data_IF_925236647402
#
_entry.id   IF_925236647402
#
_cell.length_a   1.000
_cell.length_b   1.000
_cell.length_c   1.000
_cell.angle_alpha   90.00
_cell.angle_beta   90.00
_cell.angle_gamma   90.00
#
_symmetry.space_group_name_H-M   'P 1'
#
loop_
_entity.id
_entity.type
_entity.pdbx_description
1 polymer ?
#
# COMPACT_ATOMS: atom_id res chain seq x y z
N UNK A 1 -65.51 -8.19 10.02
CA UNK A 1 -64.69 -8.71 9.13
C UNK A 1 -63.29 -7.53 9.55
N UNK A 2 -62.65 -7.82 10.46
CA UNK A 2 -61.38 -7.69 10.28
C UNK A 2 -60.20 -7.86 9.28
N UNK A 3 -59.81 -7.33 8.66
CA UNK A 3 -58.46 -7.09 7.43
C UNK A 3 -57.07 -7.60 8.39
N UNK A 4 -57.00 -8.68 7.39
CA UNK A 4 -56.11 -9.32 7.78
C UNK A 4 -54.55 -8.40 7.75
N UNK A 5 -53.77 -8.22 8.82
CA UNK A 5 -52.81 -7.35 8.87
C UNK A 5 -51.57 -8.19 8.50
N UNK A 6 -51.49 -9.24 8.13
CA UNK A 6 -50.75 -10.19 7.42
C UNK A 6 -50.05 -9.48 6.14
N UNK A 7 -50.94 -9.09 5.19
CA UNK A 7 -50.82 -8.63 4.14
C UNK A 7 -50.05 -7.24 3.76
N UNK A 8 -49.70 -6.33 5.06
CA UNK A 8 -48.91 -4.92 4.89
C UNK A 8 -47.53 -5.29 5.32
N UNK A 9 -47.21 -6.73 5.65
CA UNK A 9 -45.45 -6.91 6.18
C UNK A 9 -44.92 -7.02 4.66
N UNK A 10 -46.09 -7.85 3.52
CA UNK A 10 -44.75 -8.22 2.09
C UNK A 10 -45.15 -7.39 1.20
N UNK A 11 -45.18 -6.30 1.22
CA UNK A 11 -44.39 -4.98 0.72
C UNK A 11 -43.45 -4.28 1.45
N UNK A 12 -42.86 -4.81 2.56
CA UNK A 12 -42.21 -3.45 3.25
C UNK A 12 -40.59 -4.72 3.17
N UNK A 13 -40.45 -5.76 2.81
CA UNK A 13 -39.43 -7.02 2.70
C UNK A 13 -39.00 -6.78 1.13
N UNK A 14 -38.10 -5.96 0.69
CA UNK A 14 -37.90 -6.15 -0.81
C UNK A 14 -37.37 -7.26 -1.23
N UNK A 15 -37.86 -7.46 -2.45
CA UNK A 15 -37.33 -8.88 -3.28
C UNK A 15 -36.12 -8.89 -3.58
N UNK A 16 -35.25 -7.96 -3.08
CA UNK A 16 -33.50 -7.69 -2.96
C UNK A 16 -32.73 -8.82 -2.18
N UNK A 17 -33.46 -9.84 -1.39
CA UNK A 17 -32.52 -10.81 -0.81
C UNK A 17 -32.59 -12.51 -1.36
N UNK A 18 -32.18 -12.54 -2.36
CA UNK A 18 -32.14 -13.77 -2.93
C UNK A 18 -31.01 -14.24 -2.25
N UNK A 19 -30.91 -15.41 -2.20
CA UNK A 19 -29.86 -16.08 -1.51
C UNK A 19 -28.52 -16.06 -2.74
N UNK A 20 -28.27 -15.99 -3.57
CA UNK A 20 -27.17 -16.23 -4.51
C UNK A 20 -26.29 -14.58 -4.63
N UNK A 21 -27.31 -13.58 -4.29
CA UNK A 21 -26.42 -12.08 -3.80
C UNK A 21 -25.64 -12.48 -3.09
N UNK A 22 -26.44 -12.75 -1.69
CA UNK A 22 -25.25 -13.53 -0.25
C UNK A 22 -24.36 -13.95 -1.05
N UNK A 23 -23.95 -14.84 -1.43
CA UNK A 23 -22.85 -15.70 -1.71
C UNK A 23 -21.89 -14.84 -2.71
N UNK A 24 -22.38 -13.91 -3.66
CA UNK A 24 -21.86 -13.33 -5.02
C UNK A 24 -20.24 -12.52 -3.92
N UNK A 25 -21.80 -11.96 -2.31
CA UNK A 25 -21.29 -10.45 -1.87
C UNK A 25 -20.68 -11.58 -0.97
N UNK A 26 -20.69 -12.45 -0.45
CA UNK A 26 -19.73 -12.92 0.47
C UNK A 26 -18.36 -13.39 0.01
N UNK A 27 -18.11 -14.04 -1.43
CA UNK A 27 -17.20 -13.98 -2.23
C UNK A 27 -16.23 -13.29 -2.70
N UNK A 28 -16.97 -12.09 -3.12
CA UNK A 28 -15.99 -10.96 -2.85
C UNK A 28 -15.30 -10.09 -1.82
N UNK A 29 -16.36 -10.40 -0.47
CA UNK A 29 -15.76 -9.76 0.22
C UNK A 29 -14.15 -10.58 1.01
N UNK A 30 -14.25 -11.97 0.80
CA UNK A 30 -13.31 -12.91 0.90
C UNK A 30 -12.21 -12.26 0.32
N UNK A 31 -12.34 -12.24 -0.88
CA UNK A 31 -11.22 -11.88 -2.31
C UNK A 31 -10.75 -10.70 -1.31
N UNK A 32 -11.12 -9.91 -0.93
CA UNK A 32 -10.31 -9.07 -0.35
C UNK A 32 -9.75 -8.40 0.51
N UNK A 33 -10.50 -9.62 1.84
CA UNK A 33 -9.50 -9.90 2.91
C UNK A 33 -8.78 -10.88 2.54
N UNK A 34 -8.37 -11.13 1.81
CA UNK A 34 -7.27 -11.88 0.99
C UNK A 34 -6.36 -10.74 0.36
N UNK A 35 -6.52 -10.35 -0.23
CA UNK A 35 -5.85 -9.34 -0.42
C UNK A 35 -5.43 -8.32 0.40
N UNK A 36 -6.21 -8.03 1.36
CA UNK A 36 -5.42 -7.31 2.25
C UNK A 36 -4.54 -8.36 3.25
N UNK A 37 -4.86 -9.05 3.44
CA UNK A 37 -3.93 -10.61 3.89
C UNK A 37 -2.39 -10.15 3.47
N UNK A 38 -2.88 -11.17 2.48
CA UNK A 38 -1.46 -11.02 1.43
C UNK A 38 -0.36 -9.60 1.07
N UNK A 39 -1.13 -8.27 0.42
CA UNK A 39 -0.63 -6.99 1.02
C UNK A 39 0.07 -6.42 2.27
N UNK A 40 -0.56 -6.69 3.27
CA UNK A 40 -0.18 -6.69 4.67
C UNK A 40 1.06 -7.41 4.58
N UNK A 41 1.28 -8.33 4.70
CA UNK A 41 2.38 -9.42 4.57
C UNK A 41 3.27 -9.15 3.80
N UNK A 42 3.26 -8.64 2.47
CA UNK A 42 3.83 -7.85 1.96
C UNK A 42 4.76 -6.51 2.23
N UNK A 43 3.68 -5.48 3.03
CA UNK A 43 4.39 -4.76 3.63
C UNK A 43 5.03 -4.63 4.52
N UNK A 44 5.00 -5.93 5.07
CA UNK A 44 5.92 -6.76 6.48
C UNK A 44 7.30 -6.82 6.02
N UNK A 45 7.40 -7.46 4.73
CA UNK A 45 8.35 -8.15 4.39
C UNK A 45 9.30 -6.86 3.39
N UNK A 46 8.80 -5.83 3.31
CA UNK A 46 9.18 -4.86 2.83
C UNK A 46 9.88 -3.99 3.88
N UNK A 47 9.28 -3.52 4.71
CA UNK A 47 9.65 -2.64 6.29
C UNK A 47 10.10 -3.28 6.44
N UNK A 48 10.56 -4.87 6.82
CA UNK A 48 11.68 -5.73 7.48
C UNK A 48 12.92 -5.93 6.59
N UNK A 49 12.86 -5.71 5.41
CA UNK A 49 13.65 -4.85 4.44
C UNK A 49 14.54 -3.73 4.51
N UNK A 50 13.66 -3.15 4.38
CA UNK A 50 14.33 -1.63 4.54
C UNK A 50 14.62 -1.28 6.26
N UNK A 51 14.35 -1.89 7.12
CA UNK A 51 14.92 -2.13 8.36
C UNK A 51 16.55 -2.77 8.24
N UNK A 52 16.96 -3.65 7.84
CA UNK A 52 17.80 -4.71 7.91
C UNK A 52 18.82 -3.60 7.05
N UNK A 53 18.33 -3.73 5.72
CA UNK A 53 19.35 -2.66 4.79
C UNK A 53 19.44 -1.59 5.35
N UNK A 54 18.84 -0.38 6.40
CA UNK A 54 19.20 0.74 7.08
C UNK A 54 20.34 0.33 7.47
N UNK A 55 20.05 -0.53 8.58
CA UNK A 55 21.01 -1.02 9.31
C UNK A 55 22.72 -1.86 8.87
N UNK A 56 22.41 -2.31 7.49
CA UNK A 56 23.44 -2.75 6.92
C UNK A 56 24.12 -1.81 6.64
N UNK A 57 23.37 -0.75 5.39
CA UNK A 57 24.11 -0.06 4.29
C UNK A 57 24.54 1.16 5.81
N UNK A 58 23.45 2.25 6.25
CA UNK A 58 23.82 3.03 6.78
C UNK A 58 24.56 2.78 7.97
N UNK A 59 23.86 2.40 8.95
CA UNK A 59 24.94 2.14 10.60
C UNK A 59 26.02 1.12 10.51
N UNK A 60 25.73 -0.36 10.14
CA UNK A 60 27.09 -0.94 10.18
C UNK A 60 28.42 -0.47 8.86
N UNK A 61 28.00 0.29 7.27
CA UNK A 61 29.14 0.56 6.74
C UNK A 61 29.24 1.95 7.27
N UNK A 62 28.05 2.88 7.06
CA UNK A 62 28.58 4.08 6.75
C UNK A 62 28.95 4.99 8.27
N UNK A 63 28.47 4.09 9.58
CA UNK A 63 28.27 4.76 11.03
C UNK A 63 27.16 5.74 11.30
N UNK A 64 26.29 5.76 10.16
CA UNK A 64 25.26 6.87 10.16
C UNK A 64 23.90 6.41 10.35
N UNK A 65 23.11 6.63 11.62
CA UNK A 65 21.69 6.22 11.65
C UNK A 65 20.44 7.06 11.14
N UNK A 66 20.01 7.10 10.01
CA UNK A 66 18.81 7.94 10.11
C UNK A 66 18.06 8.06 11.07
N UNK A 67 17.38 8.80 10.90
CA UNK A 67 16.13 9.33 12.31
C UNK A 67 14.88 8.29 12.08
N UNK A 68 14.23 7.49 12.41
CA UNK A 68 12.79 6.94 11.73
C UNK A 68 12.04 7.98 12.13
N UNK A 69 10.40 8.01 11.52
CA UNK A 69 9.30 8.24 12.17
C UNK A 69 9.10 7.92 13.24
N UNK A 70 7.86 8.96 13.84
CA UNK A 70 7.99 9.02 15.27
C UNK A 70 6.84 7.73 15.60
N UNK A 71 6.47 7.07 14.45
CA UNK A 71 5.34 5.92 14.78
C UNK A 71 6.14 4.70 14.81
N UNK A 72 7.80 4.79 14.31
CA UNK A 72 8.46 3.39 13.88
C UNK A 72 10.15 3.90 14.68
N UNK A 73 10.31 2.33 15.51
CA UNK A 73 11.70 2.16 16.05
C UNK A 73 12.49 1.40 15.10
N UNK A 74 13.82 1.51 15.51
CA UNK A 74 14.75 0.29 14.84
C UNK A 74 15.14 -0.95 15.31
N UNK A 75 14.73 -1.72 14.53
CA UNK A 75 14.47 -3.16 15.28
C UNK A 75 15.84 -3.62 15.45
N UNK A 76 17.20 -3.33 15.16
CA UNK A 76 18.18 -3.42 15.16
C UNK A 76 18.86 -2.34 16.65
N UNK A 77 20.02 -3.02 17.24
CA UNK A 77 21.17 -2.13 17.59
C UNK A 77 21.93 -1.21 17.48
N UNK A 78 22.78 -0.15 18.19
CA UNK A 78 23.17 0.52 17.10
C UNK A 78 24.63 0.05 17.04
N UNK A 79 25.39 -0.02 15.41
CA UNK A 79 26.71 -0.33 15.76
C UNK A 79 27.82 0.97 16.16
N UNK A 80 29.15 0.26 17.13
CA UNK A 80 30.02 1.01 17.16
C UNK A 80 30.99 1.70 15.97
N UNK A 81 30.09 2.09 14.64
CA UNK A 81 31.41 2.32 13.72
C UNK A 81 31.25 3.56 13.68
N UNK A 82 32.58 3.88 13.39
CA UNK A 82 32.65 5.37 13.14
C UNK A 82 32.39 6.29 12.14
N UNK A 83 31.51 7.32 12.37
CA UNK A 83 30.99 7.77 10.82
C UNK A 83 31.64 8.21 10.27
N UNK A 84 31.58 7.76 8.79
CA UNK A 84 32.22 7.66 7.69
C UNK A 84 31.35 8.38 6.42
N UNK A 85 31.43 10.19 6.07
CA UNK A 85 30.98 11.06 4.92
C UNK A 85 31.05 10.15 3.42
N UNK A 86 32.74 9.38 3.17
CA UNK A 86 32.75 9.29 1.77
C UNK A 86 32.00 7.96 1.83
N UNK A 87 31.48 7.03 2.59
CA UNK A 87 30.68 5.75 2.69
C UNK A 87 29.03 6.25 1.81
N UNK A 88 29.08 7.27 2.52
CA UNK A 88 27.53 8.03 1.99
C UNK A 88 27.62 8.61 0.44
N UNK A 89 28.41 9.23 0.16
CA UNK A 89 28.45 9.26 -1.35
C UNK A 89 28.70 8.17 -2.26
N UNK A 90 28.71 7.35 -1.64
CA UNK A 90 29.29 6.10 -2.73
C UNK A 90 27.91 5.09 -2.94
N UNK A 91 27.85 4.74 -1.28
CA UNK A 91 26.00 3.84 -1.28
C UNK A 91 25.36 4.09 -2.42
N UNK A 92 25.00 5.12 -2.15
CA UNK A 92 23.50 4.98 -3.23
C UNK A 92 23.73 4.79 -4.49
N UNK A 93 24.89 5.12 -5.14
CA UNK A 93 25.58 4.66 -6.67
C UNK A 93 25.49 3.59 -6.53
N UNK A 94 26.06 2.53 -5.67
CA UNK A 94 26.51 1.01 -5.81
C UNK A 94 24.94 0.46 -5.15
N UNK A 95 23.79 1.14 -4.77
CA UNK A 95 22.43 0.61 -4.41
C UNK A 95 21.79 0.64 -5.66
N UNK A 96 22.03 1.77 -6.27
CA UNK A 96 21.32 2.07 -8.14
C UNK A 96 22.10 1.44 -9.10
N UNK A 97 22.98 0.60 -8.79
CA UNK A 97 23.97 -0.39 -9.62
C UNK A 97 23.14 -1.77 -9.59
N UNK A 98 23.11 -1.71 -8.17
CA UNK A 98 22.34 -3.40 -8.17
C UNK A 98 20.92 -3.15 -8.41
N UNK A 99 20.32 -2.37 -7.91
CA UNK A 99 18.81 -2.36 -7.95
C UNK A 99 18.05 -2.23 -9.82
N UNK A 100 19.03 -1.45 -10.20
CA UNK A 100 19.06 -1.52 -11.81
C UNK A 100 19.35 -2.65 -12.69
N UNK A 101 20.55 -3.29 -12.29
CA UNK A 101 20.65 -4.57 -12.53
C UNK A 101 19.53 -5.96 -12.49
N UNK A 102 19.27 -5.63 -11.04
CA UNK A 102 18.18 -6.49 -11.00
C UNK A 102 16.74 -6.58 -11.77
N UNK A 103 16.12 -4.84 -11.82
CA UNK A 103 15.14 -4.74 -12.70
C UNK A 103 15.50 -5.03 -13.75
N UNK A 104 16.30 -4.26 -14.68
CA UNK A 104 16.53 -4.20 -16.21
C UNK A 104 16.77 -5.77 -16.35
N UNK A 105 17.28 -6.64 -15.63
CA UNK A 105 17.76 -8.36 -16.09
C UNK A 105 16.36 -9.02 -15.86
N UNK A 106 15.86 -8.73 -14.53
CA UNK A 106 14.80 -9.38 -14.55
C UNK A 106 13.02 -9.36 -14.27
N UNK A 107 12.82 -8.03 -14.21
CA UNK A 107 11.63 -7.24 -14.84
C UNK A 107 11.49 -5.99 -14.82
N UNK A 108 11.79 -5.40 -16.03
CA UNK A 108 11.86 -4.15 -16.60
C UNK A 108 10.47 -3.56 -16.32
N UNK A 109 9.45 -4.04 -16.24
CA UNK A 109 7.95 -3.13 -15.96
C UNK A 109 7.75 -3.08 -14.28
N UNK A 110 9.23 -3.08 -13.82
CA UNK A 110 9.67 -2.09 -12.15
C UNK A 110 10.42 -1.23 -12.32
N UNK A 111 10.65 -0.84 -13.23
CA UNK A 111 11.20 0.70 -13.15
C UNK A 111 9.95 1.56 -12.89
N UNK A 112 10.99 3.00 -12.24
CA UNK A 112 10.46 3.99 -11.83
C UNK A 112 10.17 4.11 -10.23
N UNK A 113 8.67 5.20 -10.26
CA UNK A 113 8.22 4.94 -9.16
C UNK A 113 7.51 3.59 -8.82
N UNK A 114 6.75 3.33 -9.56
CA UNK A 114 5.94 2.10 -9.41
C UNK A 114 4.56 2.49 -9.74
N UNK A 115 3.78 3.75 -8.98
CA UNK A 115 2.85 4.04 -9.16
C UNK A 115 2.36 3.83 -11.08
N UNK A 116 3.18 4.86 -11.86
CA UNK A 116 2.70 4.58 -13.32
C UNK A 116 2.50 3.17 -13.88
N UNK A 117 3.21 2.44 -13.22
CA UNK A 117 2.80 0.96 -14.18
C UNK A 117 1.81 0.23 -13.35
N UNK A 118 1.45 0.43 -12.64
CA UNK A 118 0.02 0.24 -12.00
C UNK A 118 -1.21 1.26 -12.03
N UNK A 119 -1.15 2.07 -12.87
CA UNK A 119 -1.92 3.00 -13.37
C UNK A 119 -1.93 2.33 -15.17
N UNK A 120 -0.98 2.55 -15.73
CA UNK A 120 -0.70 1.81 -16.37
C UNK A 120 -1.34 0.06 -16.89
N UNK A 121 -1.07 -0.91 -15.95
CA UNK A 121 -1.60 -1.69 -15.90
C UNK A 121 -2.89 -2.07 -15.85
N UNK A 122 -3.74 -0.58 -14.50
CA UNK A 122 -5.11 -0.51 -14.87
C UNK A 122 -5.61 -0.34 -16.48
N UNK A 123 -4.68 0.64 -16.62
CA UNK A 123 -5.48 1.16 -17.98
C UNK A 123 -5.34 0.19 -19.20
N UNK A 124 -4.19 -0.22 -19.56
CA UNK A 124 -3.94 -0.55 -21.01
C UNK A 124 -3.98 -2.13 -20.65
N UNK A 125 -3.52 -2.67 -19.86
CA UNK A 125 -2.75 -4.33 -19.52
C UNK A 125 -4.11 -4.85 -18.87
N UNK A 126 -5.40 -4.72 -18.90
CA UNK A 126 -6.58 -5.06 -17.99
C UNK A 126 -6.37 -5.28 -16.84
N UNK A 127 -6.29 -4.66 -15.77
CA UNK A 127 -5.40 -5.36 -14.52
C UNK A 127 -4.31 -6.04 -14.19
N UNK A 128 -3.35 -6.42 -15.64
CA UNK A 128 -2.53 -7.28 -15.37
C UNK A 128 -1.60 -6.53 -14.66
N UNK A 129 -0.89 -7.78 -13.88
CA UNK A 129 0.67 -7.47 -13.52
C UNK A 129 1.56 -8.77 -13.42
N UNK A 130 2.92 -8.88 -13.46
CA UNK A 130 3.63 -10.37 -13.73
C UNK A 130 4.09 -10.47 -12.33
N UNK A 131 3.38 -11.51 -11.65
CA UNK A 131 3.71 -11.79 -10.55
C UNK A 131 5.01 -11.94 -9.74
N UNK A 132 5.98 -12.05 -10.59
CA UNK A 132 7.84 -11.69 -10.56
C UNK A 132 7.94 -10.11 -9.57
N UNK A 133 7.30 -9.20 -10.53
CA UNK A 133 7.19 -7.50 -10.19
C UNK A 133 7.23 -7.31 -8.86
N UNK A 134 6.19 -7.99 -8.05
CA UNK A 134 6.08 -7.21 -6.30
C UNK A 134 7.06 -8.01 -5.58
N UNK A 135 7.81 -9.19 -6.14
CA UNK A 135 9.37 -9.80 -5.39
C UNK A 135 10.07 -8.93 -5.93
N UNK A 136 10.32 -8.67 -7.30
CA UNK A 136 11.82 -7.72 -7.59
C UNK A 136 11.97 -6.59 -7.12
N UNK A 137 10.23 -5.69 -7.15
CA UNK A 137 9.94 -3.88 -6.85
C UNK A 137 10.40 -4.40 -4.91
N UNK A 138 10.27 -5.24 -4.51
CA UNK A 138 10.35 -5.21 -2.93
C UNK A 138 11.73 -5.08 -2.62
N UNK A 139 12.91 -6.03 -3.21
CA UNK A 139 14.27 -6.17 -3.23
C UNK A 139 14.87 -4.68 -3.94
N UNK A 140 14.51 -4.63 -4.86
CA UNK A 140 15.31 -3.47 -5.66
C UNK A 140 14.83 -1.92 -5.30
N UNK A 141 13.46 -1.60 -4.63
CA UNK A 141 13.27 -0.41 -3.97
C UNK A 141 14.29 -0.70 -2.51
N UNK A 142 13.94 -1.65 -1.87
CA UNK A 142 14.91 -2.02 -0.35
C UNK A 142 16.56 -1.35 -0.43
N UNK A 143 16.83 -1.96 -1.97
CA UNK A 143 18.48 -1.56 -2.40
C UNK A 143 18.64 -0.21 -2.37
N UNK A 144 17.45 0.49 -3.11
CA UNK A 144 17.67 1.54 -3.36
C UNK A 144 17.62 2.67 -2.26
N UNK A 145 16.25 2.40 -1.77
CA UNK A 145 16.40 3.40 -0.64
C UNK A 145 17.14 3.09 0.85
N UNK A 146 17.71 1.84 1.07
CA UNK A 146 18.42 1.62 2.13
C UNK A 146 19.56 2.23 2.01
N UNK A 147 20.62 2.08 0.40
CA UNK A 147 21.50 2.28 0.28
C UNK A 147 21.77 3.98 0.19
N UNK A 148 20.67 4.84 0.59
CA UNK A 148 20.49 6.23 0.52
C UNK A 148 20.38 6.87 -0.56
N UNK A 149 20.01 6.65 -2.03
CA UNK A 149 18.75 6.54 -2.98
C UNK A 149 17.26 7.72 -2.35
N UNK A 150 17.70 8.66 -3.07
CA UNK A 150 16.54 9.60 -2.76
C UNK A 150 15.20 8.49 -3.49
N UNK A 151 14.45 8.30 -2.58
CA UNK A 151 13.14 7.51 -2.83
C UNK A 151 11.62 7.14 -1.41
N UNK A 152 10.96 7.34 -1.58
CA UNK A 152 9.95 7.06 -0.70
C UNK A 152 9.72 5.43 -0.91
N UNK A 153 8.78 5.06 0.27
CA UNK A 153 8.32 3.68 0.40
C UNK A 153 6.55 3.34 -0.50
N UNK A 154 6.36 4.47 -0.97
CA UNK A 154 4.82 4.74 -1.05
C UNK A 154 4.63 4.54 -2.75
N UNK A 155 5.62 4.84 -3.88
CA UNK A 155 5.23 3.96 -5.15
C UNK A 155 5.81 2.44 -5.10
N UNK A 156 7.08 1.90 -4.53
CA UNK A 156 6.85 0.47 -4.20
C UNK A 156 6.02 0.15 -4.08
N UNK A 157 5.60 0.46 -2.44
CA UNK A 157 4.69 -0.51 -1.84
C UNK A 157 2.94 -0.56 -2.47
N UNK A 158 2.82 0.84 -3.68
CA UNK A 158 1.60 0.81 -4.40
C UNK A 158 1.53 -0.37 -4.82
N UNK A 159 2.93 -0.46 -6.21
CA UNK A 159 3.13 -1.63 -7.15
C UNK A 159 3.13 -2.82 -6.52
N UNK A 160 3.43 -3.25 -5.42
CA UNK A 160 3.79 -4.29 -4.92
C UNK A 160 2.28 -4.76 -4.22
N UNK A 161 1.67 -4.41 -3.31
CA UNK A 161 0.20 -4.55 -3.84
C UNK A 161 -0.99 -4.14 -4.52
N UNK A 162 -0.08 -3.81 -5.62
CA UNK A 162 -1.34 -3.89 -7.02
C UNK A 162 -1.05 -5.35 -7.68
N UNK A 163 0.11 -5.42 -7.49
CA UNK A 163 0.44 -6.72 -8.20
C UNK A 163 0.27 -7.91 -7.19
N UNK A 164 -0.24 -8.04 -5.85
CA UNK A 164 -0.72 -9.24 -5.24
C UNK A 164 -1.96 -9.28 -5.18
N UNK A 165 -2.53 -7.84 -5.43
CA UNK A 165 -4.36 -7.82 -6.25
C UNK A 165 -4.28 -8.84 -7.45
N UNK A 166 -3.30 -8.21 -8.28
CA UNK A 166 -3.95 -8.51 -9.48
C UNK A 166 -3.10 -9.96 -9.76
N UNK A 167 -2.44 -10.68 -8.98
CA UNK A 167 -1.81 -11.75 -8.86
C UNK A 167 -3.24 -12.91 -8.31
N UNK A 168 -3.71 -12.66 -7.55
CA UNK A 168 -4.96 -12.98 -6.92
C UNK A 168 -6.07 -13.24 -8.07
N UNK A 169 -6.04 -12.54 -8.62
CA UNK A 169 -7.58 -12.22 -9.87
C UNK A 169 -7.58 -13.00 -10.51
N UNK A 170 -6.06 -12.71 -11.06
CA UNK A 170 -5.38 -13.59 -12.02
C UNK A 170 -5.44 -15.26 -11.82
N UNK A 171 -5.16 -15.64 -10.44
CA UNK A 171 -5.06 -17.32 -9.90
C UNK A 171 -6.56 -17.60 -10.17
N UNK A 172 -7.34 -16.47 -9.56
CA UNK A 172 -8.81 -16.60 -9.48
C UNK A 172 -9.67 -16.74 -10.66
N UNK A 173 -8.81 -16.61 -11.77
CA UNK A 173 -9.52 -16.30 -13.34
C UNK A 173 -11.04 -15.08 -13.17
N UNK A 174 -10.61 -14.24 -12.64
CA UNK A 174 -11.29 -13.18 -12.97
C UNK A 174 -11.23 -12.17 -14.06
N UNK A 175 -12.35 -11.56 -14.28
CA UNK A 175 -12.67 -10.53 -15.69
C UNK A 175 -11.48 -9.54 -15.25
N UNK A 176 -11.66 -8.85 -16.53
CA UNK A 176 -10.39 -7.68 -16.75
C UNK A 176 -11.27 -6.56 -15.73
N UNK A 177 -12.64 -6.32 -15.25
CA UNK A 177 -13.01 -5.56 -14.32
C UNK A 177 -12.53 -5.74 -13.04
N UNK A 178 -12.99 -7.25 -12.77
CA UNK A 178 -12.61 -7.36 -11.37
C UNK A 178 -11.19 -7.46 -10.99
N UNK A 179 -10.35 -8.08 -12.42
CA UNK A 179 -8.91 -7.64 -11.76
C UNK A 179 -8.20 -6.44 -11.59
N UNK A 180 -8.90 -5.40 -12.34
CA UNK A 180 -8.68 -4.10 -12.33
C UNK A 180 -9.12 -3.32 -10.80
N UNK A 181 -10.02 -3.64 -10.13
CA UNK A 181 -10.67 -3.57 -9.18
C UNK A 181 -9.68 -3.77 -8.13
N UNK A 182 -9.33 -5.42 -8.11
CA UNK A 182 -8.40 -6.17 -7.10
C UNK A 182 -7.10 -5.72 -6.74
N UNK A 183 -6.84 -5.25 -8.05
CA UNK A 183 -5.27 -4.38 -8.17
C UNK A 183 -4.95 -3.13 -7.67
N UNK A 184 -6.50 -2.39 -7.92
CA UNK A 184 -6.56 -1.30 -7.31
C UNK A 184 -6.65 -1.46 -5.44
N UNK A 185 -7.44 -2.52 -5.25
CA UNK A 185 -8.01 -3.11 -3.69
C UNK A 185 -6.12 -2.96 -3.03
N UNK A 186 -5.33 -3.87 -3.70
CA UNK A 186 -4.49 -3.95 -3.32
C UNK A 186 -3.12 -2.97 -3.27
N UNK A 187 -3.52 -1.75 -4.32
CA UNK A 187 -2.80 -0.74 -4.33
C UNK A 187 -3.10 0.03 -2.85
N UNK A 188 -4.27 0.31 -2.68
CA UNK A 188 -4.85 0.65 -1.62
C UNK A 188 -4.11 0.24 0.06
N UNK A 189 -4.44 -1.04 0.05
CA UNK A 189 -3.85 -1.72 0.82
C UNK A 189 -2.27 -1.80 1.15
N UNK A 190 -1.31 -1.98 0.29
CA UNK A 190 0.06 -1.16 0.48
C UNK A 190 0.28 -0.46 1.06
N UNK A 191 -0.64 1.07 0.73
CA UNK A 191 -0.31 2.44 1.17
C UNK A 191 -1.15 2.53 2.59
N UNK A 192 -2.00 2.08 3.09
CA UNK A 192 -2.58 2.23 3.59
C UNK A 192 -1.98 1.29 4.94
N UNK A 193 -1.46 0.24 4.98
CA UNK A 193 -0.43 -0.52 5.91
C UNK A 193 0.90 0.07 5.98
N UNK A 194 1.66 0.62 5.04
CA UNK A 194 3.31 1.13 5.00
C UNK A 194 2.86 2.22 6.36
N UNK A 195 1.47 3.79 5.60
CA UNK A 195 1.22 5.04 6.41
C UNK A 195 0.84 4.23 7.36
N UNK A 196 0.42 3.68 7.64
CA UNK A 196 -0.88 3.70 9.04
C UNK A 196 -1.99 4.36 8.29
N UNK A 197 -2.42 4.19 7.37
CA UNK A 197 -3.50 5.32 7.23
C UNK A 197 -4.80 4.52 6.26
N UNK A 198 -5.35 4.03 7.05
CA UNK A 198 -5.98 2.52 5.87
C UNK A 198 -7.18 3.53 4.99
N UNK A 199 -7.88 4.70 5.88
CA UNK A 199 -8.74 5.57 4.59
C UNK A 199 -8.35 6.02 3.52
N UNK A 200 -7.02 6.69 3.87
CA UNK A 200 -6.04 7.49 2.88
C UNK A 200 -5.30 6.31 1.93
N UNK A 201 -5.22 5.44 2.07
CA UNK A 201 -4.84 3.98 1.22
C UNK A 201 -6.14 3.54 0.10
N UNK A 202 -7.49 3.86 0.81
CA UNK A 202 -8.55 3.37 0.22
C UNK A 202 -8.85 4.82 -0.73
N UNK A 203 -8.68 6.23 -0.12
CA UNK A 203 -9.28 7.04 -0.68
C UNK A 203 -8.30 7.30 -2.44
N UNK A 204 -6.67 7.24 -1.75
CA UNK A 204 -5.15 7.06 -2.97
C UNK A 204 -5.82 5.97 -4.06
N UNK A 205 -5.97 4.78 -3.65
CA UNK A 205 -6.62 3.87 -4.97
C UNK A 205 -7.40 3.67 -5.41
N UNK A 206 -8.49 5.02 -5.37
CA UNK A 206 -9.38 5.35 -6.29
C UNK A 206 -9.33 6.56 -6.66
N UNK A 207 -8.70 7.67 -6.46
CA UNK A 207 -7.82 8.74 -7.03
C UNK A 207 -6.82 8.73 -7.89
N UNK A 208 -5.99 8.03 -7.48
CA UNK A 208 -4.71 8.00 -8.25
C UNK A 208 -4.81 7.31 -9.59
N UNK A 209 -5.62 6.62 -9.95
CA UNK A 209 -5.66 6.38 -11.46
C UNK A 209 -5.81 7.29 -12.45
N UNK A 210 -6.78 8.66 -12.09
CA UNK A 210 -7.68 9.82 -12.62
C UNK A 210 -6.57 11.13 -12.64
N UNK A 211 -6.41 11.65 -13.78
CA UNK A 211 -5.59 12.64 -13.80
C UNK A 211 -6.57 14.07 -13.34
N UNK A 212 -7.94 13.53 -13.84
CA UNK A 212 -9.11 14.66 -13.12
C UNK A 212 -10.10 14.41 -12.07
N UNK A 213 -10.78 15.05 -11.67
CA UNK A 213 -10.98 14.91 -9.87
C UNK A 213 -11.84 13.81 -9.82
N UNK A 214 -12.18 13.11 -10.97
CA UNK A 214 -12.96 11.73 -11.08
C UNK A 214 -12.12 10.39 -9.91
N UNK A 215 -13.11 10.25 -9.97
CA UNK A 215 -12.83 8.47 -8.38
C UNK A 215 -13.37 7.45 -9.31
N UNK A 216 -12.61 6.09 -8.66
CA UNK A 216 -13.11 4.95 -9.10
C UNK A 216 -14.49 4.18 -7.79
N UNK A 217 -15.59 5.55 -7.92
CA UNK A 217 -16.75 4.82 -6.68
C UNK A 217 -16.11 3.03 -6.35
N UNK A 218 -16.32 2.49 -7.71
CA UNK A 218 -16.30 0.99 -7.29
C UNK A 218 -15.42 0.43 -6.38
N UNK A 219 -14.02 1.62 -6.43
CA UNK A 219 -12.48 0.97 -5.59
C UNK A 219 -12.99 1.28 -4.26
N UNK A 220 -13.35 1.88 -4.13
CA UNK A 220 -13.52 2.81 -2.22
C UNK A 220 -13.76 1.24 -1.52
N UNK A 221 -15.01 0.56 -1.67
CA UNK A 221 -15.26 -0.23 -0.66
C UNK A 221 -14.27 -1.09 -1.11
N UNK A 222 -14.04 -1.85 -1.79
CA UNK A 222 -12.68 -2.87 -1.74
C UNK A 222 -11.24 -2.69 -1.22
N UNK A 223 -10.81 -1.05 -1.72
CA UNK A 223 -9.92 -0.62 -1.30
C UNK A 223 -9.76 -0.51 0.52
N UNK A 224 -10.95 -0.24 1.29
CA UNK A 224 -11.19 0.30 1.96
C UNK A 224 -11.56 -1.16 3.29
N UNK A 225 -11.82 -2.32 2.69
CA UNK A 225 -11.60 -3.62 3.40
C UNK A 225 -10.48 -3.84 3.28
N UNK A 226 -9.62 -3.97 2.11
CA UNK A 226 -8.28 -4.53 2.09
C UNK A 226 -7.08 -3.36 3.06
N UNK A 227 -7.89 -2.40 2.62
CA UNK A 227 -6.89 -1.40 3.54
C UNK A 227 -6.59 -1.71 4.89
N UNK A 228 -7.63 -1.86 5.31
CA UNK A 228 -8.00 -1.91 7.05
C UNK A 228 -7.63 -3.28 7.58
N UNK A 229 -7.90 -4.01 6.48
CA UNK A 229 -7.15 -5.50 6.61
C UNK A 229 -5.41 -5.33 6.88
N UNK A 230 -4.80 -4.80 5.67
CA UNK A 230 -3.64 -5.22 5.62
C UNK A 230 -3.21 -4.22 7.05
N UNK A 231 -3.66 -3.09 7.06
CA UNK A 231 -3.12 -2.21 7.82
C UNK A 231 -3.24 -3.04 9.87
N UNK A 232 -4.59 -4.10 9.93
CA UNK A 232 -4.70 -4.80 10.93
C UNK A 232 -2.79 -5.63 10.87
N UNK A 233 -2.40 -6.32 10.09
CA UNK A 233 -1.93 -7.36 10.18
C UNK A 233 -0.68 -6.89 10.15
N UNK A 234 -0.26 -5.49 9.70
CA UNK A 234 0.91 -4.64 9.92
C UNK A 234 1.39 -4.21 10.87
N UNK A 235 0.27 -3.54 11.78
CA UNK A 235 0.17 -3.78 13.50
C UNK A 235 0.20 -5.36 14.26
N UNK A 236 -0.19 -5.98 13.73
CA UNK A 236 0.44 -7.22 14.36
C UNK A 236 1.73 -7.59 14.95
N UNK A 237 2.64 -6.69 13.98
CA UNK A 237 3.86 -6.94 13.83
C UNK A 237 4.65 -6.07 14.24
N UNK A 238 4.11 -4.63 14.02
CA UNK A 238 4.52 -3.47 14.13
C UNK A 238 3.73 -2.72 15.33
N UNK A 239 4.43 -1.56 15.91
CA UNK A 239 3.74 -0.96 16.58
C UNK A 239 2.32 0.20 16.09
N UNK A 240 1.08 -0.14 17.06
CA UNK A 240 -0.41 0.57 16.86
C UNK A 240 -0.29 2.30 16.67
N UNK A 241 -0.86 2.32 15.82
CA UNK A 241 -0.91 4.17 16.00
C UNK A 241 -0.42 4.63 14.64
N UNK A 242 -0.62 6.16 14.36
CA UNK A 242 0.25 6.82 13.34
C UNK A 242 1.61 6.91 13.47
N UNK A 243 2.27 6.90 12.16
CA UNK A 243 3.54 7.07 11.47
C UNK A 243 4.15 8.12 12.06
N UNK A 244 3.44 9.35 11.69
CA UNK A 244 3.89 10.61 12.21
C UNK A 244 2.91 10.93 13.36
N UNK A 245 4.01 11.88 14.65
CA UNK A 245 3.14 12.62 15.24
C UNK A 245 3.43 14.11 14.66
N UNK A 246 2.55 14.86 15.12
CA UNK A 246 2.60 16.40 14.95
C UNK A 246 2.66 17.05 16.43
N UNK A 247 2.98 18.28 16.65
CA UNK A 247 2.57 19.07 17.71
C UNK A 247 1.52 19.25 17.57
N UNK A 248 0.34 19.08 18.75
CA UNK A 248 -1.01 19.80 18.91
C UNK A 248 -0.86 21.25 18.82
N UNK A 249 -1.51 22.01 17.98
CA UNK A 249 -1.65 22.87 17.31
C UNK A 249 -2.43 23.97 18.25
N UNK A 250 -2.25 24.30 19.72
CA UNK A 250 -3.91 24.95 19.71
C UNK A 250 -4.00 26.89 19.33
N UNK A 251 -4.97 26.56 18.82
CA UNK A 251 -4.88 28.06 18.02
C UNK A 251 -5.90 29.29 19.26
N UNK A 252 -5.45 30.20 19.53
CA UNK A 252 -5.64 31.07 20.83
C UNK A 252 -6.32 32.16 20.31
N UNK A 253 -6.21 32.41 18.80
CA UNK A 253 -7.38 33.45 17.79
C UNK A 253 -7.43 33.03 16.19
N UNK A 254 -8.52 33.36 16.37
CA UNK A 254 -9.05 33.02 14.75
C UNK A 254 -8.27 33.67 13.62
N UNK A 255 -7.53 34.44 13.80
CA UNK A 255 -5.97 34.90 12.78
C UNK A 255 -5.27 33.84 12.76
N UNK A 256 -5.08 33.12 13.74
CA UNK A 256 -3.76 32.30 13.35
C UNK A 256 -4.23 31.19 12.52
N UNK A 257 -5.34 31.12 12.22
CA UNK A 257 -5.82 30.53 11.02
C UNK A 257 -5.67 30.50 9.52
N UNK A 258 -5.24 32.18 9.46
CA UNK A 258 -5.04 33.09 7.99
C UNK A 258 -3.97 32.26 7.45
N UNK A 259 -3.11 31.99 7.60
CA UNK A 259 -1.97 31.28 6.72
C UNK A 259 -2.95 29.32 6.06
N UNK A 260 -3.76 29.17 6.77
CA UNK A 260 -4.36 27.97 6.26
C UNK A 260 -5.57 28.21 5.48
N UNK A 261 -5.74 28.95 5.00
CA UNK A 261 -7.24 29.43 4.25
C UNK A 261 -6.86 29.89 2.49
N UNK A 262 -6.49 28.29 2.60
CA UNK A 262 -5.83 28.31 0.94
C UNK A 262 -7.24 27.37 0.54
#
# INVERSE_FOLDING_TARGET
MPKNFTSIFRHIIPSALTSGRFAIAGKFLFYYVLIGVIAGLGSVAFHYLCQVGFHFFMDYLAGYRPPSPAGEGHLLPPTSTPFNRWLLLFLPAIGGVFSGWLVYTFAPEAEGHGTDAAIDAYHNKGGFVRARIPIIKTIASALTITSGGSGGREGPIAQIGAGFGSFLATVMNSPERERRIMLAAGMGAGIGSIFRAPLAGALFAAEVLYKDPEFEAEVIIPAGISSVVAYCVFCFFFVWGSLFNSQDVEYQNLLGLGPYAV
#
